data_IF_366729978319
#
_entry.id   IF_366729978319
#
_cell.length_a   1.000
_cell.length_b   1.000
_cell.length_c   1.000
_cell.angle_alpha   90.00
_cell.angle_beta   90.00
_cell.angle_gamma   90.00
#
_symmetry.space_group_name_H-M   'P 1'
#
loop_
_entity.id
_entity.type
_entity.pdbx_description
1 polymer ?
#
# COMPACT_ATOMS: atom_id res chain seq x y z
N UNK A 1 14.45 -14.01 -15.56
CA UNK A 1 13.20 -14.34 -16.57
C UNK A 1 13.73 -12.54 -17.17
N UNK A 2 13.02 -12.50 -18.84
CA UNK A 2 13.00 -11.21 -18.94
C UNK A 2 11.68 -10.55 -18.88
N UNK A 3 11.73 -9.35 -18.53
CA UNK A 3 10.43 -8.49 -18.56
C UNK A 3 9.36 -8.55 -19.00
N UNK A 4 8.30 -8.80 -18.82
CA UNK A 4 7.27 -8.66 -19.94
C UNK A 4 7.13 -7.80 -20.78
N UNK A 5 6.74 -7.89 -22.03
CA UNK A 5 6.57 -6.33 -23.22
C UNK A 5 4.52 -6.13 -23.00
N UNK A 6 4.65 -5.19 -21.91
CA UNK A 6 3.61 -4.74 -21.57
C UNK A 6 3.26 -3.68 -22.92
N UNK A 7 3.74 -2.74 -23.82
CA UNK A 7 3.64 -2.20 -24.67
C UNK A 7 2.60 -3.39 -26.08
N UNK A 8 3.14 -4.36 -25.98
CA UNK A 8 2.74 -5.44 -26.77
C UNK A 8 1.35 -5.86 -26.31
N UNK A 9 1.47 -6.36 -25.11
CA UNK A 9 -0.12 -6.98 -24.87
C UNK A 9 -1.16 -6.27 -24.79
N UNK A 10 -1.12 -4.62 -24.33
CA UNK A 10 -2.14 -3.28 -24.87
C UNK A 10 -2.34 -3.09 -26.06
N UNK A 11 -1.08 -3.64 -26.41
CA UNK A 11 -1.79 -3.15 -28.14
C UNK A 11 -2.05 -4.16 -28.66
N UNK A 12 -2.10 -5.85 -28.89
CA UNK A 12 -2.49 -6.68 -28.82
C UNK A 12 -3.84 -6.86 -28.13
N UNK A 13 -4.20 -6.40 -26.94
CA UNK A 13 -5.44 -6.53 -26.69
C UNK A 13 -5.95 -5.21 -25.24
N UNK A 14 -6.66 -3.82 -25.85
CA UNK A 14 -6.40 -2.61 -25.58
C UNK A 14 -6.79 -2.97 -23.87
N UNK A 15 -7.82 -3.90 -23.14
CA UNK A 15 -7.78 -3.96 -21.91
C UNK A 15 -7.67 -5.68 -21.58
N UNK A 16 -6.63 -6.37 -21.42
CA UNK A 16 -5.96 -7.63 -21.44
C UNK A 16 -5.94 -8.19 -20.00
N UNK A 17 -6.56 -7.33 -19.52
CA UNK A 17 -6.49 -7.88 -17.46
C UNK A 17 -8.42 -7.71 -18.16
N UNK A 18 -9.01 -7.08 -18.54
CA UNK A 18 -10.66 -7.12 -18.44
C UNK A 18 -10.99 -5.93 -16.89
N UNK A 19 -9.90 -5.37 -17.33
CA UNK A 19 -10.01 -3.93 -15.59
C UNK A 19 -11.16 -2.98 -16.15
N UNK A 20 -11.67 -2.52 -17.14
CA UNK A 20 -12.75 -1.77 -17.50
C UNK A 20 -14.15 -2.84 -17.36
N UNK A 21 -14.34 -3.74 -17.49
CA UNK A 21 -15.56 -4.48 -17.38
C UNK A 21 -15.59 -5.88 -15.95
N UNK A 22 -13.90 -6.19 -15.75
CA UNK A 22 -14.26 -7.69 -14.71
C UNK A 22 -14.94 -6.90 -12.98
N UNK A 23 -15.61 -7.84 -12.70
CA UNK A 23 -16.43 -7.95 -11.76
C UNK A 23 -15.12 -7.36 -10.45
N UNK A 24 -13.98 -8.36 -10.58
CA UNK A 24 -12.88 -8.72 -9.57
C UNK A 24 -12.39 -7.14 -9.56
N UNK A 25 -12.22 -6.03 -10.82
CA UNK A 25 -11.13 -4.99 -10.93
C UNK A 25 -12.35 -3.89 -10.29
N UNK A 26 -13.76 -4.15 -10.62
CA UNK A 26 -14.49 -2.90 -10.08
C UNK A 26 -14.65 -2.96 -8.58
N UNK A 27 -14.70 -4.50 -8.04
CA UNK A 27 -14.49 -4.46 -6.64
C UNK A 27 -13.49 -4.15 -5.52
N UNK A 28 -11.94 -4.32 -6.55
CA UNK A 28 -10.63 -4.11 -5.61
C UNK A 28 -10.48 -2.53 -5.50
N UNK A 29 -10.95 -1.77 -6.51
CA UNK A 29 -10.54 -0.70 -6.63
C UNK A 29 -11.65 0.41 -5.74
N UNK A 30 -13.00 -0.36 -5.70
CA UNK A 30 -13.55 0.37 -4.75
C UNK A 30 -13.49 -0.22 -3.18
N UNK A 31 -12.80 -1.49 -2.85
CA UNK A 31 -12.02 -1.75 -1.81
C UNK A 31 -10.87 -0.96 -1.21
N UNK A 32 -9.70 -0.63 -2.44
CA UNK A 32 -8.74 0.34 -2.35
C UNK A 32 -9.27 1.65 -1.85
N UNK A 33 -10.61 2.13 -2.52
CA UNK A 33 -10.35 3.67 -2.29
C UNK A 33 -11.45 3.62 -0.77
N UNK A 34 -12.07 2.93 -0.49
CA UNK A 34 -12.68 2.53 0.78
C UNK A 34 -11.54 2.37 2.06
N UNK A 35 -10.46 1.80 1.67
CA UNK A 35 -9.35 1.77 2.73
C UNK A 35 -8.51 3.02 2.85
N UNK A 36 -8.34 4.29 2.09
CA UNK A 36 -8.00 5.23 1.86
C UNK A 36 -8.11 6.08 3.86
N UNK A 37 -7.28 6.21 4.13
CA UNK A 37 -6.98 6.78 5.64
C UNK A 37 -7.98 8.50 5.07
N UNK A 38 -7.87 9.35 4.62
CA UNK A 38 -7.86 10.35 4.59
C UNK A 38 -8.85 10.82 3.00
N UNK A 39 -9.96 11.57 3.51
CA UNK A 39 -11.15 11.90 2.51
C UNK A 39 -10.92 12.75 1.09
N UNK A 40 -9.46 13.08 1.16
CA UNK A 40 -8.90 13.94 0.29
C UNK A 40 -7.18 13.91 0.41
N UNK A 41 -6.97 13.83 -0.37
CA UNK A 41 -5.39 13.98 -0.57
C UNK A 41 -4.62 14.54 -1.47
N UNK A 42 -3.61 16.09 -1.43
CA UNK A 42 -3.19 17.09 -1.86
C UNK A 42 -2.34 16.63 -3.04
N UNK A 43 -1.78 15.62 -3.17
CA UNK A 43 -0.91 15.25 -4.23
C UNK A 43 -0.78 13.58 -4.51
N UNK A 44 -1.38 12.83 -5.32
CA UNK A 44 -1.28 11.50 -5.20
C UNK A 44 -0.65 11.32 -6.49
N UNK A 45 0.75 10.28 -5.99
CA UNK A 45 0.84 9.29 -7.45
C UNK A 45 0.40 7.88 -7.29
N UNK A 46 0.47 7.39 -8.37
CA UNK A 46 -0.48 6.16 -9.13
C UNK A 46 0.82 5.56 -10.16
N UNK A 47 1.75 4.52 -9.42
CA UNK A 47 2.73 4.50 -9.99
C UNK A 47 2.60 2.73 -10.36
N UNK A 48 2.28 2.70 -11.71
CA UNK A 48 2.00 1.45 -12.40
C UNK A 48 0.34 1.41 -12.73
N UNK A 49 0.05 2.45 -13.23
CA UNK A 49 -1.74 3.08 -13.56
C UNK A 49 -2.56 2.08 -14.65
N UNK A 50 -1.53 1.49 -15.47
CA UNK A 50 -1.97 0.50 -16.27
C UNK A 50 -3.22 1.30 -17.31
N UNK A 51 -3.91 0.73 -16.91
CA UNK A 51 -5.41 2.16 -17.91
C UNK A 51 -5.81 3.24 -17.21
N UNK A 52 -5.72 3.29 -15.98
CA UNK A 52 -5.89 4.36 -15.57
C UNK A 52 -7.42 4.30 -14.50
N UNK A 53 -8.38 3.21 -13.94
CA UNK A 53 -9.19 2.79 -13.88
C UNK A 53 -9.33 3.51 -12.06
N UNK A 54 -7.90 3.14 -11.50
CA UNK A 54 -7.89 3.38 -10.36
C UNK A 54 -7.31 5.13 -9.84
N UNK A 55 -6.46 5.52 -11.42
CA UNK A 55 -6.27 7.09 -11.05
C UNK A 55 -7.48 8.07 -11.31
N UNK A 56 -8.61 6.98 -11.81
CA UNK A 56 -9.77 8.01 -12.26
C UNK A 56 -11.00 8.10 -10.76
N UNK A 57 -10.80 7.07 -10.08
CA UNK A 57 -10.97 6.44 -8.81
C UNK A 57 -10.38 8.02 -7.74
N UNK A 58 -9.07 7.60 -7.80
CA UNK A 58 -8.14 9.08 -6.94
C UNK A 58 -8.38 10.60 -7.33
N UNK A 59 -8.84 10.56 -8.55
CA UNK A 59 -8.86 11.68 -9.02
C UNK A 59 -10.13 13.13 -8.32
N UNK A 60 -11.28 11.96 -8.05
CA UNK A 60 -12.46 12.17 -6.98
C UNK A 60 -12.21 12.73 -5.73
N UNK A 61 -11.06 12.32 -5.35
CA UNK A 61 -10.41 12.75 -3.82
C UNK A 61 -8.84 13.10 -3.71
N UNK A 62 -8.48 13.97 -5.23
CA UNK A 62 -7.07 14.37 -4.89
C UNK A 62 -7.31 15.90 -5.69
N UNK A 63 -6.55 17.18 -4.84
CA UNK A 63 -5.96 18.48 -5.88
C UNK A 63 -5.45 18.03 -7.25
N UNK A 64 -4.42 16.88 -7.10
CA UNK A 64 -3.45 16.68 -8.45
C UNK A 64 -3.04 15.04 -8.35
N UNK A 65 -3.00 14.65 -9.52
CA UNK A 65 -2.80 13.02 -9.89
C UNK A 65 -1.60 12.98 -10.61
N UNK A 66 -0.53 12.54 -10.19
CA UNK A 66 0.31 11.82 -11.10
C UNK A 66 0.28 10.23 -11.49
N UNK A 67 -0.30 10.12 -12.72
CA UNK A 67 -0.56 8.30 -13.04
C UNK A 67 0.79 8.14 -14.05
N UNK A 68 1.40 6.99 -13.70
CA UNK A 68 2.75 6.83 -14.93
C UNK A 68 2.67 4.97 -14.83
N UNK A 69 3.28 4.96 -16.18
CA UNK A 69 3.33 3.45 -16.24
C UNK A 69 4.58 3.13 -16.87
N UNK A 70 4.92 1.66 -17.40
CA UNK A 70 6.34 1.74 -17.87
C UNK A 70 5.99 1.43 -19.47
N UNK A 71 4.61 1.16 -19.48
CA UNK A 71 3.59 0.95 -20.81
C UNK A 71 3.57 2.74 -21.56
N UNK A 72 4.17 2.64 -22.87
CA UNK A 72 3.60 3.69 -23.64
C UNK A 72 1.84 3.57 -23.97
N UNK A 73 1.16 2.31 -24.42
CA UNK A 73 0.82 1.49 -24.95
C UNK A 73 -0.61 2.22 -23.35
N UNK A 74 0.03 1.76 -22.38
CA UNK A 74 -1.00 1.68 -20.92
C UNK A 74 -0.88 3.61 -20.70
N UNK A 75 -0.40 4.40 -21.11
CA UNK A 75 -0.56 5.74 -20.83
C UNK A 75 -1.31 6.63 -21.84
N UNK A 76 -0.93 5.85 -23.02
CA UNK A 76 -2.40 6.40 -24.36
C UNK A 76 -3.51 6.17 -23.66
N UNK A 77 -3.63 4.28 -23.50
CA UNK A 77 -5.26 4.46 -22.92
C UNK A 77 -5.93 5.04 -21.75
N UNK A 78 -4.36 5.25 -20.90
CA UNK A 78 -5.14 6.04 -19.57
C UNK A 78 -5.18 7.28 -19.70
N UNK A 79 -4.51 8.64 -20.54
CA UNK A 79 -4.77 9.59 -21.47
C UNK A 79 -6.42 9.70 -21.68
N UNK A 80 -6.40 8.71 -22.58
CA UNK A 80 -7.89 9.10 -23.18
C UNK A 80 -8.90 8.73 -21.89
N UNK A 81 -9.08 7.79 -21.08
CA UNK A 81 -10.00 7.76 -20.25
C UNK A 81 -10.22 8.82 -19.40
N UNK A 82 -9.14 9.62 -18.89
CA UNK A 82 -8.81 10.98 -17.44
C UNK A 82 -8.57 12.05 -18.34
N UNK A 83 -9.45 11.89 -19.49
CA UNK A 83 -9.06 12.90 -20.30
C UNK A 83 -9.88 14.25 -19.65
N UNK A 84 -11.54 14.09 -18.87
CA UNK A 84 -12.13 14.70 -18.33
C UNK A 84 -11.45 15.15 -17.13
N UNK A 85 -10.48 15.04 -16.80
CA UNK A 85 -9.98 15.69 -14.86
C UNK A 85 -8.31 16.49 -15.54
N UNK A 86 -8.57 17.56 -15.70
CA UNK A 86 -7.28 18.79 -16.07
C UNK A 86 -6.10 18.49 -15.18
N UNK A 87 -6.67 18.38 -13.52
CA UNK A 87 -5.60 18.11 -12.81
C UNK A 87 -4.92 16.75 -12.26
N UNK A 88 -5.37 15.82 -13.42
CA UNK A 88 -4.36 14.29 -13.96
C UNK A 88 -3.24 14.81 -14.68
N UNK A 89 -2.21 13.88 -14.89
CA UNK A 89 -0.71 13.99 -15.58
C UNK A 89 -0.48 13.00 -15.66
N UNK A 90 -0.71 12.37 -16.89
CA UNK A 90 0.20 11.10 -17.28
C UNK A 90 1.95 11.18 -17.98
N UNK A 91 2.25 9.80 -17.53
CA UNK A 91 3.55 10.17 -18.26
C UNK A 91 3.82 8.53 -18.53
N UNK A 92 4.87 8.44 -19.10
CA UNK A 92 5.74 6.69 -18.97
C UNK A 92 6.85 7.40 -18.18
N UNK A 93 6.59 6.44 -17.11
CA UNK A 93 7.75 6.28 -16.60
C UNK A 93 7.75 4.85 -15.20
N UNK A 94 8.95 4.36 -15.89
CA UNK A 94 8.85 2.33 -15.25
C UNK A 94 9.63 2.60 -14.06
N UNK A 95 8.84 1.89 -12.91
CA UNK A 95 9.79 1.63 -11.66
C UNK A 95 11.15 0.72 -11.87
N UNK A 96 12.25 1.29 -10.73
CA UNK A 96 12.19 1.80 -9.85
C UNK A 96 12.54 3.58 -10.42
N UNK A 97 12.57 3.76 -11.72
CA UNK A 97 12.33 5.25 -12.48
C UNK A 97 12.09 6.09 -11.62
N UNK A 98 12.47 7.35 -10.87
CA UNK A 98 11.74 8.29 -10.71
C UNK A 98 11.15 9.37 -11.62
N UNK A 99 9.68 9.57 -11.81
CA UNK A 99 9.23 10.51 -12.72
C UNK A 99 9.93 12.02 -12.71
N UNK A 100 10.33 12.17 -14.36
CA UNK A 100 10.76 13.48 -14.31
C UNK A 100 9.81 14.31 -14.35
N UNK A 101 8.60 14.16 -14.67
CA UNK A 101 7.89 15.34 -14.15
C UNK A 101 6.75 14.90 -12.53
N UNK A 102 7.63 14.39 -11.70
CA UNK A 102 7.11 14.02 -10.43
C UNK A 102 7.31 16.00 -9.70
N UNK A 103 6.45 16.57 -9.67
CA UNK A 103 6.24 18.01 -9.27
C UNK A 103 5.69 17.90 -8.25
N UNK A 104 7.07 17.81 -7.12
CA UNK A 104 6.63 18.05 -5.42
C UNK A 104 6.33 16.75 -5.42
N UNK A 105 6.60 16.75 -3.53
CA UNK A 105 6.09 14.95 -3.40
C UNK A 105 4.62 14.80 -2.84
N UNK A 106 4.11 13.80 -3.37
CA UNK A 106 3.18 13.23 -3.02
C UNK A 106 2.75 12.86 -1.28
N UNK A 107 1.46 12.93 -1.06
CA UNK A 107 1.04 12.43 0.37
C UNK A 107 0.17 11.38 0.08
N UNK A 108 -0.16 10.76 -1.30
CA UNK A 108 -0.45 9.59 -1.29
C UNK A 108 0.41 8.49 -2.67
N UNK A 109 0.98 7.88 -2.26
CA UNK A 109 1.86 7.11 -3.37
C UNK A 109 1.17 5.92 -3.69
N UNK A 110 0.43 4.94 -4.60
CA UNK A 110 -0.35 3.54 -4.86
C UNK A 110 0.82 2.97 -5.86
N UNK A 111 0.87 1.69 -5.41
CA UNK A 111 1.59 0.75 -6.45
C UNK A 111 0.44 -0.85 -6.04
N UNK A 112 -0.04 -0.36 -7.25
CA UNK A 112 -0.92 -1.40 -7.58
C UNK A 112 -0.65 -2.81 -8.69
N UNK A 113 -0.84 -4.05 -8.14
CA UNK A 113 -0.10 -4.93 -9.10
C UNK A 113 1.04 -4.98 -10.01
N UNK A 114 2.02 -4.21 -9.71
CA UNK A 114 3.35 -3.95 -10.19
C UNK A 114 4.29 -4.67 -9.94
N UNK A 115 4.35 -5.04 -8.67
CA UNK A 115 5.73 -5.61 -8.07
C UNK A 115 6.24 -6.25 -7.92
N UNK A 116 5.13 -7.36 -8.42
CA UNK A 116 5.53 -8.95 -8.71
C UNK A 116 6.34 -8.85 -10.03
N UNK A 117 6.19 -8.15 -10.89
CA UNK A 117 6.83 -8.16 -12.24
C UNK A 117 8.13 -7.60 -12.14
N UNK A 118 8.44 -7.27 -10.98
CA UNK A 118 9.77 -6.57 -11.08
C UNK A 118 10.84 -7.73 -10.39
N UNK A 119 12.23 -7.41 -10.84
CA UNK A 119 13.26 -8.11 -10.31
C UNK A 119 13.33 -7.65 -8.82
N UNK A 120 14.07 -8.37 -8.13
CA UNK A 120 14.54 -8.18 -6.65
C UNK A 120 15.80 -6.89 -6.64
N UNK A 121 16.10 -6.66 -7.09
CA UNK A 121 17.05 -5.34 -6.99
C UNK A 121 16.11 -4.23 -7.27
N UNK A 122 14.84 -3.88 -8.65
CA UNK A 122 13.99 -3.26 -8.73
C UNK A 122 13.11 -3.05 -7.81
N UNK A 123 12.57 -4.14 -7.10
CA UNK A 123 11.33 -4.02 -6.29
C UNK A 123 12.25 -3.33 -5.11
N UNK A 124 13.34 -3.36 -4.55
CA UNK A 124 14.29 -2.72 -3.56
C UNK A 124 14.22 -1.36 -3.48
N UNK A 125 14.70 -1.27 -4.48
CA UNK A 125 14.87 0.33 -5.75
C UNK A 125 13.26 0.99 -5.54
N UNK A 126 12.73 0.54 -5.87
CA UNK A 126 10.90 0.69 -5.88
C UNK A 126 10.65 1.54 -4.46
N UNK A 127 10.75 0.07 -3.09
CA UNK A 127 10.55 0.43 -1.95
C UNK A 127 11.19 1.95 -1.74
N UNK A 128 12.35 1.82 -1.71
CA UNK A 128 13.42 3.35 -1.47
C UNK A 128 13.28 4.56 -2.23
N UNK A 129 12.62 4.51 -3.22
CA UNK A 129 12.15 5.46 -3.79
C UNK A 129 10.92 5.88 -3.86
N UNK A 130 9.97 5.01 -3.47
CA UNK A 130 8.57 5.82 -2.59
C UNK A 130 9.06 6.14 -1.54
N UNK A 131 10.24 5.75 -0.28
CA UNK A 131 10.45 5.97 1.13
C UNK A 131 10.84 7.62 0.47
N UNK A 132 11.86 8.01 -0.07
CA UNK A 132 12.82 9.58 -0.33
C UNK A 132 12.12 10.38 -1.10
N UNK A 133 10.76 9.82 -2.04
CA UNK A 133 9.87 10.98 -2.41
C UNK A 133 8.79 11.41 -1.60
N UNK A 134 8.17 10.41 -0.82
CA UNK A 134 6.80 11.12 -0.35
C UNK A 134 7.08 11.25 1.19
N UNK A 135 5.80 12.38 1.19
CA UNK A 135 6.00 13.83 2.33
C UNK A 135 5.83 12.60 3.40
N UNK A 136 6.43 13.28 4.82
CA UNK A 136 6.45 12.33 5.81
C UNK A 136 5.49 12.42 6.69
N UNK A 137 4.34 12.42 6.00
CA UNK A 137 2.56 12.12 7.11
C UNK A 137 2.31 11.14 5.50
N UNK A 138 2.63 10.81 4.28
CA UNK A 138 2.12 10.30 3.58
C UNK A 138 1.45 8.99 4.04
N UNK A 139 0.73 8.36 2.47
CA UNK A 139 -0.04 7.16 2.76
C UNK A 139 0.86 6.55 2.09
N UNK A 140 0.72 5.32 1.98
CA UNK A 140 1.20 3.93 1.06
C UNK A 140 0.29 2.88 0.76
N UNK A 141 -0.04 2.75 -0.36
CA UNK A 141 -1.12 1.87 -0.86
C UNK A 141 -0.26 0.52 -1.60
N UNK A 142 -0.60 -0.49 -1.09
CA UNK A 142 -0.26 -1.85 -2.07
C UNK A 142 -1.06 -2.22 -2.11
N UNK A 143 -1.35 -2.96 -3.60
CA UNK A 143 -2.12 -4.07 -3.99
C UNK A 143 -1.67 -4.74 -4.56
N UNK A 144 -1.99 -6.14 -4.67
CA UNK A 144 -1.33 -7.13 -5.68
C UNK A 144 -2.51 -8.75 -5.59
N UNK A 145 -2.80 -9.01 -6.94
CA UNK A 145 -3.02 -10.17 -6.96
C UNK A 145 -2.58 -11.67 -6.46
N UNK A 146 -3.00 -11.91 -5.67
CA UNK A 146 -2.04 -13.11 -4.71
C UNK A 146 -1.45 -14.41 -5.23
N UNK A 147 -1.93 -14.95 -6.61
CA UNK A 147 -1.29 -15.60 -7.22
C UNK A 147 0.26 -15.07 -7.78
N UNK A 148 0.90 -16.24 -8.60
CA UNK A 148 1.94 -16.12 -9.07
C UNK A 148 1.56 -16.13 -10.90
N UNK A 149 1.59 -14.90 -11.51
CA UNK A 149 1.71 -14.67 -12.47
C UNK A 149 2.43 -15.52 -13.54
N UNK A 150 2.14 -16.35 -14.67
CA UNK A 150 3.20 -16.99 -15.48
C UNK A 150 4.83 -16.15 -16.33
N UNK A 151 4.55 -15.08 -15.88
CA UNK A 151 5.41 -13.80 -16.49
C UNK A 151 6.32 -12.88 -16.05
N UNK A 152 5.75 -13.17 -14.20
CA UNK A 152 6.36 -12.61 -13.77
C UNK A 152 7.19 -13.14 -12.56
N UNK A 153 8.49 -12.47 -11.54
CA UNK A 153 9.70 -12.95 -10.86
C UNK A 153 9.14 -13.63 -9.31
N UNK A 154 7.67 -13.21 -8.99
CA UNK A 154 7.13 -13.80 -7.86
C UNK A 154 6.23 -14.10 -7.71
N UNK A 155 5.41 -14.38 -6.51
CA UNK A 155 4.26 -14.84 -6.86
C UNK A 155 3.88 -12.77 -6.21
N UNK A 156 2.13 -12.36 -5.61
CA UNK A 156 2.07 -11.77 -5.30
C UNK A 156 1.81 -11.11 -3.97
N UNK A 157 1.81 -12.63 -3.56
CA UNK A 157 2.02 -12.80 -2.09
C UNK A 157 3.04 -12.62 -1.46
N UNK A 158 4.23 -13.16 -2.09
CA UNK A 158 5.35 -12.86 -2.06
C UNK A 158 5.70 -11.34 -2.47
N UNK A 159 5.56 -10.82 -3.39
CA UNK A 159 5.72 -9.36 -2.90
C UNK A 159 5.26 -8.65 -2.10
N UNK A 160 3.72 -8.68 -1.60
CA UNK A 160 2.98 -7.72 -0.72
C UNK A 160 4.13 -7.83 0.57
N UNK A 161 4.78 -9.54 0.93
CA UNK A 161 4.93 -9.36 2.13
C UNK A 161 6.66 -8.75 2.40
N UNK A 162 7.42 -9.03 1.51
CA UNK A 162 8.39 -8.60 0.84
C UNK A 162 8.69 -6.62 0.88
N UNK A 163 7.73 -6.68 0.27
CA UNK A 163 7.40 -5.13 0.34
C UNK A 163 6.94 -4.55 1.67
N UNK A 164 5.84 -4.99 2.83
CA UNK A 164 5.91 -4.68 3.84
C UNK A 164 6.96 -4.84 4.53
N UNK A 165 7.95 -5.33 4.86
CA UNK A 165 8.86 -6.02 5.49
C UNK A 165 9.99 -4.70 5.19
N UNK A 166 9.48 -4.22 4.70
CA UNK A 166 11.12 -3.30 3.79
C UNK A 166 10.52 -2.06 3.95
N UNK A 167 9.47 -1.83 3.95
CA UNK A 167 8.51 -0.69 4.35
C UNK A 167 8.57 -0.50 5.88
N UNK A 168 8.56 -1.23 6.79
CA UNK A 168 8.87 -1.61 8.03
C UNK A 168 9.94 -1.12 8.73
N UNK A 169 10.85 -1.40 8.19
CA UNK A 169 12.31 -1.37 8.32
C UNK A 169 12.84 0.15 7.70
N UNK A 170 11.52 0.64 7.41
CA UNK A 170 11.81 2.11 7.11
C UNK A 170 10.71 2.82 7.80
N UNK A 171 10.29 2.55 8.82
CA UNK A 171 9.46 3.12 9.70
C UNK A 171 8.01 3.57 9.06
N UNK A 172 7.62 2.65 8.51
CA UNK A 172 6.62 2.97 7.75
C UNK A 172 5.14 2.24 8.76
N UNK A 173 4.55 1.85 9.38
CA UNK A 173 3.44 1.23 9.51
C UNK A 173 1.95 0.87 9.12
N UNK A 174 1.78 -0.21 9.26
CA UNK A 174 0.99 -0.75 8.59
C UNK A 174 -0.69 -0.38 8.97
N UNK A 175 -1.37 0.06 8.33
CA UNK A 175 -3.06 1.00 9.15
C UNK A 175 -3.94 0.22 8.65
N UNK A 176 -3.76 -0.61 7.82
CA UNK A 176 -4.77 -1.40 7.25
C UNK A 176 -4.36 -2.48 6.37
N UNK A 177 -5.21 -3.48 6.57
CA UNK A 177 -4.84 -5.12 5.75
C UNK A 177 -6.19 -5.40 5.53
N UNK A 178 -6.11 -5.51 3.77
CA UNK A 178 -7.30 -6.46 3.70
C UNK A 178 -6.50 -7.59 3.12
N UNK A 179 -6.90 -8.64 3.22
CA UNK A 179 -6.60 -10.59 2.28
C UNK A 179 -8.07 -10.91 1.99
N UNK A 180 -8.08 -11.40 0.78
CA UNK A 180 -9.56 -12.04 0.97
C UNK A 180 -8.81 -13.38 -0.35
N UNK A 181 -9.09 -14.08 -0.98
CA UNK A 181 -9.13 -15.24 -2.15
C UNK A 181 -8.51 -14.46 -3.71
N UNK A 182 -8.58 -13.64 -3.84
CA UNK A 182 -8.26 -12.36 -5.19
C UNK A 182 -7.17 -11.65 -4.79
N UNK A 183 -6.73 -10.81 -3.96
CA UNK A 183 -6.10 -10.22 -3.63
C UNK A 183 -5.82 -9.86 -2.01
N UNK A 184 -4.05 -8.94 -2.35
CA UNK A 184 -3.79 -8.06 -0.63
C UNK A 184 -4.03 -7.11 -1.00
N UNK A 185 -4.21 -6.30 -0.15
CA UNK A 185 -4.48 -4.97 0.44
C UNK A 185 -3.57 -4.44 1.41
N UNK A 186 -2.63 -3.10 1.47
CA UNK A 186 -2.15 -2.45 2.69
C UNK A 186 -2.53 -1.32 2.30
N UNK A 187 -2.27 -0.48 3.51
CA UNK A 187 -2.70 0.64 3.56
C UNK A 187 -1.17 1.18 4.93
N UNK A 188 -0.19 2.06 4.45
CA UNK A 188 0.85 2.24 5.16
C UNK A 188 1.23 3.79 5.41
N UNK A 189 1.52 3.99 6.90
CA UNK A 189 2.09 5.48 7.19
C UNK A 189 2.93 5.80 8.05
N UNK A 190 4.06 6.70 7.99
CA UNK A 190 4.81 6.97 9.15
C UNK A 190 4.20 7.69 10.20
N UNK A 191 3.00 8.54 9.89
CA UNK A 191 2.13 8.90 10.91
C UNK A 191 1.10 8.12 11.48
N UNK A 192 1.03 7.01 12.11
CA UNK A 192 0.43 6.48 12.66
C UNK A 192 -0.10 6.38 14.33
N UNK A 193 -0.85 6.68 14.80
CA UNK A 193 -1.17 7.40 16.29
C UNK A 193 -0.83 6.31 16.89
N UNK A 194 -0.02 6.62 17.63
CA UNK A 194 0.76 5.09 18.67
C UNK A 194 -0.88 4.25 19.86
N UNK A 195 -1.66 5.19 19.30
CA UNK A 195 -3.08 4.05 20.31
C UNK A 195 -4.41 3.78 19.44
N UNK A 196 -3.80 3.49 17.77
CA UNK A 196 -4.45 2.66 16.73
C UNK A 196 -3.83 1.51 16.49
N UNK A 197 -4.85 0.37 17.17
CA UNK A 197 -3.88 -1.24 16.70
C UNK A 197 -3.24 -1.77 17.68
N UNK A 198 -2.36 -0.29 18.88
CA UNK A 198 -1.70 -1.38 20.01
C UNK A 198 -0.46 -1.96 19.29
N UNK A 199 0.64 -1.36 19.04
CA UNK A 199 1.80 -1.39 18.86
C UNK A 199 1.95 -2.51 20.42
N UNK A 200 2.19 -3.81 20.54
CA UNK A 200 2.79 -4.18 21.53
C UNK A 200 4.79 -3.88 21.49
N UNK A 201 4.83 -2.49 22.22
CA UNK A 201 5.88 -2.15 22.15
C UNK A 201 6.55 -3.49 23.47
N UNK A 202 6.94 -4.46 23.05
CA UNK A 202 8.20 -5.46 23.61
C UNK A 202 8.84 -4.68 24.20
N UNK A 203 8.87 -4.06 25.30
CA UNK A 203 9.94 -3.44 26.14
C UNK A 203 9.38 -3.31 27.33
N UNK A 204 9.59 -4.14 28.18
CA UNK A 204 9.04 -3.99 29.34
C UNK A 204 9.58 -5.12 30.50
N UNK A 205 10.45 -5.53 30.37
CA UNK A 205 11.27 -6.34 31.35
C UNK A 205 11.79 -5.55 32.05
N UNK A 206 11.39 -5.13 33.41
CA UNK A 206 12.15 -4.85 34.42
C UNK A 206 10.87 -5.12 35.71
N UNK A 207 10.71 -6.36 35.69
CA UNK A 207 9.98 -7.34 36.91
C UNK A 207 11.56 -7.99 38.48
N UNK A 208 12.12 -7.08 38.95
CA UNK A 208 12.71 -7.42 39.71
C UNK A 208 12.09 -6.61 40.97
N UNK A 209 11.30 -6.95 42.20
CA UNK A 209 11.98 -7.20 43.21
C UNK A 209 10.59 -7.85 44.35
N UNK A 210 10.36 -8.90 45.04
CA UNK A 210 9.44 -9.29 45.81
C UNK A 210 9.14 -8.15 47.16
N UNK A 211 7.92 -8.45 47.18
CA UNK A 211 7.33 -7.51 48.56
C UNK A 211 6.89 -8.63 49.40
N UNK A 212 7.71 -8.31 50.54
CA UNK A 212 7.91 -8.75 52.24
C UNK A 212 6.03 -8.91 53.19
N UNK A 213 5.22 -9.94 53.05
CA UNK A 213 4.36 -9.36 53.88
C UNK A 213 4.57 -8.85 55.33
N UNK A 214 4.00 -8.03 55.71
CA UNK A 214 4.25 -7.43 57.36
C UNK A 214 3.06 -7.98 57.79
N UNK A 215 3.47 -8.00 59.57
CA UNK A 215 2.88 -8.92 59.89
C UNK A 215 2.07 -8.03 61.07
N UNK A 216 0.36 -8.21 61.16
CA UNK A 216 0.00 -7.90 62.29
C UNK A 216 -1.40 -8.65 62.66
N UNK A 217 -1.04 -9.72 63.86
CA UNK A 217 -2.22 -9.65 64.57
C UNK A 217 -3.16 -8.90 64.92
N UNK A 218 -4.47 -9.01 65.58
CA UNK A 218 -5.03 -9.89 66.46
C UNK A 218 -6.40 -9.16 66.69
N UNK A 219 -8.03 -10.27 66.46
CA UNK A 219 -8.32 -9.49 67.65
C UNK A 219 -9.62 -10.74 67.02
N UNK A 220 -9.77 -11.98 68.35
CA UNK A 220 -10.80 -12.68 68.61
C UNK A 220 -12.42 -11.91 68.97
N UNK A 221 -13.36 -12.14 69.07
CA UNK A 221 -13.79 -12.84 70.37
C UNK A 221 -14.83 -14.53 69.61
N UNK A 222 -15.12 -15.71 70.66
CA UNK A 222 -15.18 -16.10 72.02
C UNK A 222 -16.66 -16.61 71.35
N UNK A 223 -17.05 -17.64 71.44
CA UNK A 223 -17.75 -18.62 72.16
C UNK A 223 -19.72 -18.52 71.76
N UNK A 224 -20.68 -19.68 71.82
CA UNK A 224 -20.47 -20.65 72.25
C UNK A 224 -21.53 -21.50 71.51
N UNK A 225 -21.82 -22.80 72.06
CA UNK A 225 -23.04 -23.78 72.30
C UNK A 225 -23.79 -24.05 70.48
N UNK A 226 -23.63 -25.09 70.10
CA UNK A 226 -23.63 -26.59 71.03
C UNK A 226 -23.97 -28.08 70.10
#
# INVERSE_FOLDING_TARGET
>A
MSTPDFDRMYADDPDPWQVATSWYERRKIAVVLASLRRPHYGYVWDAGCGTGELAAGLAGRADAVLATDASGEAVALATTRLAEFDHVRLARSPLPGRPDVLDGAPDLVVVSEVLYYLDADDRAATYALVDDVATPDADLVLVNWGPHPDDAHVSGLEAFNEAAAALAARGWGRIVTHTDAEFLLGVFSRDVPGDVGGRDTADGEDADSPATPDARADTTPTEETR
#
